data_IF_467654958845
#
_entry.id   IF_467654958845
#
_cell.length_a   1.000
_cell.length_b   1.000
_cell.length_c   1.000
_cell.angle_alpha   90.00
_cell.angle_beta   90.00
_cell.angle_gamma   90.00
#
_symmetry.space_group_name_H-M   'P 1'
#
loop_
_entity.id
_entity.type
_entity.pdbx_description
1 polymer ?
#
# COMPACT_ATOMS: atom_id res chain seq x y z
N UNK A 1 -12.57 -5.25 -15.53
CA UNK A 1 -11.36 -4.01 -16.04
C UNK A 1 -10.67 -3.23 -15.29
N UNK A 2 -9.81 -4.09 -15.52
CA UNK A 2 -8.49 -3.67 -13.98
C UNK A 2 -8.47 -2.16 -14.29
N UNK A 3 -8.26 -1.46 -15.27
CA UNK A 3 -8.35 0.10 -15.50
C UNK A 3 -9.79 0.69 -14.19
N UNK A 4 -10.74 0.21 -13.88
CA UNK A 4 -11.34 0.35 -12.99
C UNK A 4 -11.22 0.18 -11.65
N UNK A 5 -10.35 -0.51 -11.71
CA UNK A 5 -9.66 -1.04 -10.08
C UNK A 5 -8.76 -0.18 -9.95
N UNK A 6 -8.01 0.69 -10.65
CA UNK A 6 -6.37 1.72 -10.68
C UNK A 6 -6.99 3.19 -9.74
N UNK A 7 -8.55 3.26 -9.23
CA UNK A 7 -9.36 4.61 -8.95
C UNK A 7 -9.47 4.36 -7.39
N UNK A 8 -9.25 3.19 -7.00
CA UNK A 8 -9.14 2.26 -5.82
C UNK A 8 -7.92 2.77 -4.62
N UNK A 9 -7.96 3.29 -4.15
CA UNK A 9 -6.22 4.12 -3.35
C UNK A 9 -5.83 1.82 -2.60
N UNK A 10 -6.73 1.37 -1.56
CA UNK A 10 -6.53 0.36 -1.58
C UNK A 10 -7.31 -0.88 -1.59
N UNK A 11 -6.83 -1.98 -1.78
CA UNK A 11 -7.25 -3.31 -2.23
C UNK A 11 -6.95 -4.00 -0.54
N UNK A 12 -8.01 -4.05 0.19
CA UNK A 12 -7.78 -4.89 1.59
C UNK A 12 -8.38 -6.49 1.19
N UNK A 13 -8.01 -6.86 1.33
CA UNK A 13 -8.21 -8.61 1.36
C UNK A 13 -8.56 -9.20 2.87
N UNK A 14 -10.03 -9.34 3.21
CA UNK A 14 -10.78 -9.61 4.23
C UNK A 14 -10.83 -10.94 4.68
N UNK A 15 -10.24 -12.17 4.97
CA UNK A 15 -10.95 -13.46 5.30
C UNK A 15 -12.18 -13.68 6.19
N UNK A 16 -12.76 -14.75 5.88
CA UNK A 16 -13.89 -15.55 6.53
C UNK A 16 -13.50 -15.34 8.37
N UNK A 17 -14.31 -14.41 9.23
CA UNK A 17 -14.18 -14.92 10.86
C UNK A 17 -13.70 -16.09 11.07
N UNK A 18 -13.07 -16.87 12.42
CA UNK A 18 -13.37 -17.82 13.42
C UNK A 18 -14.42 -17.97 13.72
N UNK A 19 -14.76 -19.32 13.47
CA UNK A 19 -16.31 -19.99 14.03
C UNK A 19 -16.38 -18.88 15.18
N UNK A 20 -15.53 -18.49 16.17
CA UNK A 20 -16.18 -18.01 17.81
C UNK A 20 -16.72 -16.26 17.39
N UNK A 21 -15.57 -15.86 16.05
CA UNK A 21 -16.35 -14.18 15.76
C UNK A 21 -17.32 -14.46 15.09
N UNK A 22 -18.08 -16.02 14.36
CA UNK A 22 -19.05 -16.11 13.71
C UNK A 22 -20.36 -16.10 14.97
N UNK A 23 -20.17 -16.47 15.98
CA UNK A 23 -20.95 -16.89 17.31
C UNK A 23 -21.29 -15.98 17.81
N UNK A 24 -20.52 -14.62 18.20
CA UNK A 24 -20.17 -13.43 18.50
C UNK A 24 -21.23 -12.50 17.57
N UNK A 25 -20.82 -12.66 16.32
CA UNK A 25 -21.70 -11.93 15.46
C UNK A 25 -22.95 -11.89 15.43
N UNK A 26 -23.29 -13.49 15.27
CA UNK A 26 -24.71 -14.25 15.12
C UNK A 26 -25.39 -13.79 16.53
N UNK A 27 -24.72 -13.90 17.43
CA UNK A 27 -25.37 -13.49 18.84
C UNK A 27 -26.16 -11.92 19.12
N UNK A 28 -25.16 -10.78 18.53
CA UNK A 28 -24.90 -9.33 18.45
C UNK A 28 -25.77 -8.78 18.25
N UNK A 29 -26.68 -9.61 16.68
CA UNK A 29 -26.51 -9.25 15.47
C UNK A 29 -28.38 -9.37 15.27
N UNK A 30 -28.33 -10.76 15.95
CA UNK A 30 -29.95 -11.38 15.90
C UNK A 30 -30.40 -11.53 17.31
N UNK A 31 -30.12 -10.34 18.47
CA UNK A 31 -30.57 -9.78 19.69
C UNK A 31 -31.65 -8.84 19.05
N UNK A 32 -32.34 -8.22 20.29
CA UNK A 32 -33.27 -7.24 20.47
C UNK A 32 -32.49 -5.81 20.99
N UNK A 33 -30.84 -5.87 21.14
CA UNK A 33 -30.54 -5.21 22.22
C UNK A 33 -29.55 -4.42 20.65
N UNK A 34 -29.95 -2.82 20.97
CA UNK A 34 -29.38 -2.15 20.01
C UNK A 34 -28.41 -1.25 20.86
N UNK A 35 -26.94 -1.05 20.21
CA UNK A 35 -26.39 -0.46 20.59
C UNK A 35 -26.51 1.02 20.91
N UNK A 36 -26.33 2.10 21.48
CA UNK A 36 -26.48 3.11 21.82
C UNK A 36 -25.01 4.07 20.92
N UNK A 37 -25.26 4.36 19.97
CA UNK A 37 -24.07 4.69 19.31
C UNK A 37 -23.71 6.48 19.69
N UNK A 38 -22.19 6.54 19.96
CA UNK A 38 -22.10 8.12 20.38
C UNK A 38 -21.19 8.63 19.08
N UNK A 39 -21.57 9.81 18.77
CA UNK A 39 -20.61 10.43 17.48
C UNK A 39 -19.35 11.06 17.99
N UNK A 40 -18.69 10.43 18.23
CA UNK A 40 -17.00 10.48 18.46
C UNK A 40 -16.47 11.97 17.65
N UNK A 41 -17.03 12.40 16.08
CA UNK A 41 -16.08 13.35 15.45
C UNK A 41 -17.48 13.52 14.79
N UNK A 42 -17.75 14.86 13.97
CA UNK A 42 -18.27 15.47 13.38
C UNK A 42 -17.91 15.40 11.79
N UNK A 43 -18.48 15.43 10.74
CA UNK A 43 -18.10 15.92 9.30
C UNK A 43 -17.25 16.34 8.95
N UNK A 44 -17.77 17.86 10.03
CA UNK A 44 -15.99 18.86 10.02
C UNK A 44 -15.18 18.71 10.22
N UNK A 45 -15.17 17.51 11.40
CA UNK A 45 -13.63 17.16 12.15
C UNK A 45 -13.31 16.38 11.19
N UNK A 46 -13.89 15.28 10.36
CA UNK A 46 -13.15 14.49 9.61
C UNK A 46 -12.59 15.15 8.32
N UNK A 47 -13.13 16.24 7.44
CA UNK A 47 -12.77 16.90 6.98
C UNK A 47 -11.52 17.60 6.88
N UNK A 48 -11.14 18.52 8.42
CA UNK A 48 -10.27 18.92 8.71
C UNK A 48 -9.28 17.67 9.35
N UNK A 49 -9.22 16.45 9.27
CA UNK A 49 -8.57 15.70 9.45
C UNK A 49 -7.61 15.10 8.23
N UNK A 50 -8.99 15.13 7.16
CA UNK A 50 -8.25 14.89 5.87
C UNK A 50 -7.48 15.83 5.24
N UNK A 51 -7.50 17.13 5.93
CA UNK A 51 -6.27 18.17 5.55
C UNK A 51 -4.91 17.97 6.20
N UNK A 52 -5.53 17.50 7.56
CA UNK A 52 -4.21 17.16 8.52
C UNK A 52 -3.56 16.48 7.64
N UNK A 53 -3.75 15.57 7.60
CA UNK A 53 -2.81 14.10 6.51
C UNK A 53 -2.30 15.10 5.21
N UNK A 54 -2.90 15.94 4.50
CA UNK A 54 -2.02 16.85 3.52
C UNK A 54 -0.44 17.39 3.87
N UNK A 55 -0.99 18.18 5.32
CA UNK A 55 0.05 18.68 5.63
C UNK A 55 1.37 18.15 6.31
N UNK A 56 1.32 16.35 6.74
CA UNK A 56 2.17 16.18 6.87
C UNK A 56 4.04 16.16 6.06
N UNK A 57 4.66 16.46 6.71
CA UNK A 57 5.83 16.87 5.88
C UNK A 57 6.24 15.09 5.55
N UNK A 58 6.95 15.80 4.36
CA UNK A 58 7.53 14.28 3.26
C UNK A 58 8.75 14.80 2.71
N UNK A 59 10.12 14.46 3.38
CA UNK A 59 11.34 14.49 2.55
C UNK A 59 11.50 13.49 0.79
N UNK A 60 12.44 14.32 0.08
CA UNK A 60 12.37 14.36 -1.19
C UNK A 60 12.82 12.80 -1.06
N UNK A 61 13.77 11.84 -0.44
CA UNK A 61 14.38 10.92 -0.41
C UNK A 61 13.05 10.10 -0.70
N UNK A 62 12.21 10.34 0.25
CA UNK A 62 10.72 9.43 0.51
C UNK A 62 9.90 9.34 -0.91
N UNK A 63 9.65 10.52 -1.44
CA UNK A 63 9.11 10.63 -2.93
C UNK A 63 9.89 9.48 -3.93
N UNK A 64 11.40 9.90 -3.78
CA UNK A 64 12.19 8.84 -4.72
C UNK A 64 11.88 7.82 -4.25
N UNK A 65 11.78 6.79 -3.10
CA UNK A 65 11.53 5.86 -2.90
C UNK A 65 10.39 5.29 -3.28
N UNK A 66 9.41 5.86 -3.18
CA UNK A 66 8.30 5.26 -3.29
C UNK A 66 8.19 5.76 -5.40
N UNK A 67 8.35 6.74 -5.86
CA UNK A 67 8.92 6.46 -6.90
C UNK A 67 9.58 5.24 -7.43
N UNK A 68 10.50 5.01 -6.96
CA UNK A 68 11.21 3.57 -7.39
C UNK A 68 10.63 2.64 -6.67
N UNK A 69 9.69 2.05 -6.00
CA UNK A 69 9.18 1.25 -5.96
C UNK A 69 8.03 1.29 -7.10
N UNK A 70 7.69 2.31 -7.37
CA UNK A 70 6.54 2.09 -8.42
C UNK A 70 7.14 1.71 -9.98
N UNK A 71 8.26 2.28 -9.98
CA UNK A 71 8.83 1.63 -11.77
C UNK A 71 9.49 0.56 -11.85
N UNK A 72 10.18 0.16 -10.31
CA UNK A 72 10.55 -1.01 -10.47
C UNK A 72 9.91 -2.32 -10.65
N UNK A 73 8.05 -2.03 -10.30
CA UNK A 73 6.89 -3.03 -11.28
C UNK A 73 6.92 -3.01 -12.69
N UNK A 74 7.37 -2.05 -13.49
CA UNK A 74 7.23 -1.80 -14.99
C UNK A 74 8.05 -2.66 -15.69
N UNK A 75 7.92 -3.85 -16.47
CA UNK A 75 8.68 -4.82 -16.85
C UNK A 75 9.60 -4.29 -18.07
N UNK A 76 8.89 -3.39 -18.77
CA UNK A 76 10.14 -2.41 -19.88
C UNK A 76 10.71 -1.26 -19.17
N UNK A 77 11.03 -0.97 -17.97
CA UNK A 77 12.15 0.07 -17.51
C UNK A 77 12.92 -0.71 -17.18
N UNK A 78 14.56 -0.06 -17.66
CA UNK A 78 15.86 -0.71 -17.73
C UNK A 78 16.17 -0.68 -16.17
N UNK A 79 15.45 -0.19 -15.24
CA UNK A 79 15.78 -0.16 -13.56
C UNK A 79 15.33 -1.38 -12.92
N UNK A 80 14.02 -2.07 -13.27
CA UNK A 80 13.18 -2.93 -12.81
C UNK A 80 14.18 -4.14 -12.89
N UNK A 81 14.11 -4.71 -11.56
CA UNK A 81 14.48 -6.28 -11.53
C UNK A 81 14.67 -7.18 -12.86
N UNK A 82 15.35 -8.01 -13.08
CA UNK A 82 14.91 -8.78 -14.44
C UNK A 82 14.14 -9.63 -14.23
N UNK A 83 13.71 -9.96 -12.91
CA UNK A 83 12.48 -11.37 -12.53
C UNK A 83 11.14 -10.32 -12.65
N UNK A 84 11.47 -9.16 -12.64
CA UNK A 84 9.57 -8.35 -13.26
C UNK A 84 9.37 -8.54 -14.45
N UNK A 85 10.15 -8.36 -15.64
CA UNK A 85 9.99 -9.26 -16.87
C UNK A 85 9.30 -10.32 -17.02
N UNK A 86 9.57 -11.17 -16.06
CA UNK A 86 8.97 -12.92 -16.24
C UNK A 86 7.91 -13.01 -15.57
N UNK A 87 7.58 -12.00 -14.23
CA UNK A 87 6.83 -12.06 -13.60
C UNK A 87 5.59 -11.39 -13.71
N UNK A 88 5.48 -9.95 -14.38
CA UNK A 88 5.07 -8.88 -14.39
C UNK A 88 4.55 -8.22 -16.07
N UNK A 89 3.08 -8.73 -16.75
CA UNK A 89 2.66 -8.58 -17.69
C UNK A 89 2.59 -6.74 -17.71
N UNK A 90 2.12 -5.94 -16.37
CA UNK A 90 2.04 -4.78 -16.77
C UNK A 90 1.69 -4.00 -15.05
N UNK A 91 3.01 -3.06 -15.05
CA UNK A 91 3.65 -2.55 -13.40
C UNK A 91 2.11 -1.33 -13.23
N UNK A 92 2.47 -0.55 -12.11
CA UNK A 92 1.65 0.25 -11.34
C UNK A 92 2.01 1.73 -12.05
N UNK A 93 1.06 2.70 -12.48
CA UNK A 93 1.03 4.05 -12.94
C UNK A 93 1.80 4.55 -11.87
N UNK A 94 1.47 5.97 -12.02
CA UNK A 94 2.18 7.30 -10.94
C UNK A 94 1.06 7.32 -10.37
N UNK A 95 -0.80 6.95 -10.26
CA UNK A 95 -0.99 6.88 -9.57
C UNK A 95 -0.79 6.04 -8.28
N UNK A 96 -0.64 5.07 -8.06
CA UNK A 96 0.34 4.33 -7.10
C UNK A 96 0.93 5.04 -6.36
N UNK A 97 1.47 5.77 -6.59
CA UNK A 97 2.97 6.72 -6.24
C UNK A 97 1.80 7.68 -4.89
N UNK A 98 1.25 8.45 -5.78
CA UNK A 98 0.20 9.43 -4.90
C UNK A 98 -0.53 8.73 -3.96
N UNK A 99 -1.02 7.24 -4.20
CA UNK A 99 -1.27 6.64 -2.45
C UNK A 99 -0.75 6.11 -1.70
N UNK A 100 0.72 5.78 -2.34
CA UNK A 100 1.79 5.13 -1.09
C UNK A 100 2.39 6.69 -0.50
N UNK A 101 2.44 7.75 -1.44
CA UNK A 101 2.18 9.13 0.24
C UNK A 101 1.28 9.37 0.48
N UNK A 102 0.06 9.42 0.06
CA UNK A 102 -1.10 9.62 0.89
C UNK A 102 -1.29 8.84 2.13
N UNK A 103 -1.46 7.39 1.60
CA UNK A 103 -1.01 6.36 2.43
C UNK A 103 -0.02 6.23 3.80
N UNK A 104 1.25 6.58 3.71
CA UNK A 104 2.18 6.96 4.56
C UNK A 104 2.05 8.41 5.47
N UNK A 105 1.38 9.03 4.55
CA UNK A 105 1.10 10.02 5.77
C UNK A 105 0.15 10.27 6.62
N UNK A 106 -0.98 9.15 6.48
CA UNK A 106 -1.72 8.73 7.10
C UNK A 106 -1.59 8.17 8.02
N UNK A 107 -0.81 7.11 7.86
CA UNK A 107 -0.07 5.81 8.38
C UNK A 107 0.94 6.67 9.50
N UNK A 108 1.68 7.97 9.23
CA UNK A 108 2.61 8.32 10.36
C UNK A 108 1.72 9.06 11.16
N UNK A 109 0.75 9.82 10.93
CA UNK A 109 -0.51 10.63 11.76
C UNK A 109 -1.01 9.71 13.07
N UNK A 110 -1.52 8.41 12.56
CA UNK A 110 -2.36 7.34 12.97
C UNK A 110 -0.98 6.91 14.15
N UNK A 111 0.35 6.85 14.22
CA UNK A 111 1.61 6.64 14.89
C UNK A 111 2.13 7.79 15.33
N UNK A 112 1.61 8.92 15.87
CA UNK A 112 1.72 10.21 16.43
C UNK A 112 2.96 10.90 15.89
N UNK A 113 3.78 10.71 14.43
CA UNK A 113 4.48 11.36 13.92
C UNK A 113 4.01 12.49 12.74
N UNK A 114 4.86 13.27 12.76
CA UNK A 114 4.52 14.53 12.07
C UNK A 114 5.35 14.69 10.54
N UNK A 115 6.07 13.57 10.24
CA UNK A 115 6.74 13.38 9.13
C UNK A 115 6.72 12.02 8.76
N UNK A 116 6.75 11.34 7.44
CA UNK A 116 6.57 10.37 6.49
C UNK A 116 8.07 9.70 6.15
N UNK A 117 7.97 8.61 6.57
CA UNK A 117 9.59 7.49 6.42
C UNK A 117 9.14 6.47 5.15
N UNK A 118 10.09 5.99 4.81
CA UNK A 118 10.46 4.71 3.95
C UNK A 118 9.37 3.77 4.43
N UNK A 119 9.44 3.63 5.72
CA UNK A 119 8.81 2.56 6.25
C UNK A 119 7.47 2.81 6.43
N UNK A 120 6.90 3.77 6.49
CA UNK A 120 5.25 4.35 6.39
C UNK A 120 4.91 3.74 4.90
N UNK A 121 5.75 4.14 3.85
CA UNK A 121 5.81 3.31 2.52
C UNK A 121 5.65 1.91 1.93
N UNK A 122 6.81 1.12 2.93
CA UNK A 122 6.63 -0.47 2.70
C UNK A 122 5.41 -0.59 3.05
N UNK A 123 5.45 -0.40 4.47
CA UNK A 123 3.81 -0.57 5.25
C UNK A 123 2.44 -0.35 4.46
N UNK A 124 2.17 0.41 3.42
CA UNK A 124 1.36 0.41 2.39
C UNK A 124 1.42 0.11 1.24
N UNK A 125 2.00 -0.98 1.51
CA UNK A 125 2.63 -0.82 -0.30
C UNK A 125 2.03 -2.55 -0.85
N UNK A 126 1.48 -3.23 0.06
CA UNK A 126 0.43 -4.54 -0.36
C UNK A 126 -0.61 -3.41 -0.76
N UNK A 127 -1.42 -3.39 0.09
CA UNK A 127 -2.84 -2.69 -0.37
C UNK A 127 -3.04 -1.47 -1.39
N UNK A 128 -1.62 -0.92 -1.41
CA UNK A 128 -1.93 -0.12 -2.92
C UNK A 128 -1.40 -0.92 -3.91
N UNK A 129 -0.57 -1.70 -4.53
CA UNK A 129 0.16 -2.03 -5.76
C UNK A 129 -0.46 -3.43 -6.23
N UNK A 130 -1.12 -4.53 -5.03
CA UNK A 130 -1.83 -5.75 -5.22
C UNK A 130 -2.88 -5.81 -6.39
N UNK A 131 -3.65 -4.24 -6.69
CA UNK A 131 -4.55 -4.11 -7.93
C UNK A 131 -3.71 -3.78 -9.14
N UNK A 132 -2.98 -2.97 -8.84
CA UNK A 132 -1.99 -2.46 -9.97
C UNK A 132 -1.05 -3.29 -10.45
N UNK A 133 -1.10 -4.77 -10.42
CA UNK A 133 0.06 -5.41 -10.87
C UNK A 133 -0.64 -6.47 -11.59
N UNK A 134 -0.53 -6.94 -13.42
CA UNK A 134 -0.95 -7.62 -13.74
C UNK A 134 0.28 -8.79 -13.93
N UNK A 135 -0.04 -9.58 -13.38
CA UNK A 135 0.94 -11.40 -13.98
C UNK A 135 1.05 -11.83 -14.88
N UNK A 136 2.45 -12.37 -15.11
CA UNK A 136 2.24 -13.03 -17.22
C UNK A 136 1.38 -14.21 -16.34
N UNK A 137 0.99 -14.67 -17.71
CA UNK A 137 0.42 -16.18 -17.77
C UNK A 137 1.06 -17.29 -17.08
N UNK A 138 2.05 -17.53 -17.33
CA UNK A 138 3.34 -18.46 -16.85
C UNK A 138 3.25 -18.23 -15.53
N UNK A 139 3.67 -16.94 -14.87
CA UNK A 139 3.71 -16.46 -13.43
C UNK A 139 2.16 -17.17 -12.98
N UNK A 140 0.81 -16.73 -13.33
CA UNK A 140 -0.40 -17.22 -13.05
C UNK A 140 -0.25 -18.92 -12.59
N UNK A 141 0.25 -19.55 -14.04
CA UNK A 141 0.47 -20.71 -13.99
C UNK A 141 0.83 -21.78 -12.78
N UNK A 142 2.13 -20.68 -12.57
CA UNK A 142 3.26 -21.27 -11.17
C UNK A 142 2.49 -20.80 -9.91
N UNK A 143 1.53 -20.02 -9.67
CA UNK A 143 0.47 -19.67 -8.51
C UNK A 143 1.22 -18.52 -7.86
N UNK A 144 2.08 -18.11 -8.70
CA UNK A 144 2.71 -16.68 -8.52
C UNK A 144 1.74 -15.51 -8.48
N UNK A 145 1.61 -15.08 -6.37
CA UNK A 145 0.52 -13.96 -6.51
C UNK A 145 1.30 -12.41 -6.59
N UNK A 146 0.19 -11.78 -7.02
CA UNK A 146 0.90 -9.75 -6.75
C UNK A 146 1.65 -9.70 -5.27
N UNK A 147 0.98 -10.51 -4.26
CA UNK A 147 1.80 -10.40 -2.97
C UNK A 147 3.35 -11.12 -3.04
N UNK A 148 3.44 -11.70 -3.86
CA UNK A 148 4.65 -12.33 -3.93
C UNK A 148 5.39 -11.52 -4.54
N UNK A 149 4.61 -10.92 -5.46
CA UNK A 149 5.83 -9.72 -6.19
C UNK A 149 6.61 -8.57 -5.95
N UNK A 150 4.90 -7.77 -5.02
CA UNK A 150 5.19 -6.91 -4.27
C UNK A 150 6.23 -7.07 -2.88
N UNK A 151 6.38 -8.56 -2.08
CA UNK A 151 7.35 -9.13 -1.13
C UNK A 151 8.97 -8.66 -1.61
N UNK A 152 8.75 -9.44 -2.45
CA UNK A 152 10.32 -9.24 -3.47
C UNK A 152 10.57 -7.95 -4.09
N UNK A 153 9.80 -7.31 -4.45
CA UNK A 153 9.90 -5.56 -4.91
C UNK A 153 10.48 -5.26 -3.74
N UNK A 154 9.49 -5.10 -2.65
CA UNK A 154 10.24 -4.14 -1.30
C UNK A 154 11.51 -4.70 -0.66
N UNK A 155 11.91 -5.78 -1.05
CA UNK A 155 13.38 -5.98 -1.00
C UNK A 155 14.22 -6.17 -2.31
N UNK A 156 13.83 -6.08 -3.14
CA UNK A 156 14.93 -5.84 -3.91
C UNK A 156 15.03 -4.31 -4.02
N UNK A 157 14.05 -2.87 -3.62
CA UNK A 157 14.74 -1.66 -4.00
C UNK A 157 14.80 -1.08 -2.62
N UNK A 158 16.34 -0.96 -2.85
CA UNK A 158 17.60 -0.39 -1.37
C UNK A 158 16.44 0.71 -1.39
N UNK A 159 16.92 0.95 0.33
CA UNK A 159 16.37 2.36 0.45
C UNK A 159 17.00 3.56 0.95
N UNK A 160 16.82 4.49 0.60
CA UNK A 160 18.01 5.46 0.44
C UNK A 160 19.17 5.77 1.14
N UNK A 161 19.10 5.58 2.31
CA UNK A 161 20.24 5.06 3.37
C UNK A 161 21.55 4.02 2.98
N UNK A 162 20.83 3.34 2.44
CA UNK A 162 21.91 2.05 1.64
C UNK A 162 22.26 2.54 0.33
N UNK A 163 21.47 2.92 -0.13
CA UNK A 163 21.94 3.63 -1.36
C UNK A 163 22.84 4.96 -1.11
N UNK A 164 22.84 5.67 -0.28
CA UNK A 164 23.70 6.70 0.22
C UNK A 164 25.10 5.78 0.84
N UNK A 165 25.57 4.97 1.37
CA UNK A 165 26.13 3.94 2.10
C UNK A 165 26.84 2.75 0.93
N UNK A 166 26.32 2.79 0.05
CA UNK A 166 26.72 2.14 -1.39
C UNK A 166 27.58 2.95 -2.16
N UNK A 167 27.09 4.24 -2.11
CA UNK A 167 27.68 5.42 -3.24
C UNK A 167 29.29 5.74 -2.39
N UNK A 168 29.19 5.66 -0.47
CA UNK A 168 30.58 6.28 -0.45
C UNK A 168 31.18 5.06 -0.35
N UNK A 169 30.70 4.13 -0.27
CA UNK A 169 32.05 2.44 -0.50
C UNK A 169 32.51 2.65 -1.90
N UNK A 170 32.28 3.38 -2.75
CA UNK A 170 32.74 3.05 -3.87
C UNK A 170 33.62 4.05 -4.42
#
# INVERSE_FOLDING_TARGET
>A
PEAQLDRFMFNIVVGYPSRAEEIDIMKRTTSTHRPKLEAMLSGEQILRLQEVVRQVVTADHVFSYAADLVRATRPKEPSAPKWIQELVAWGAGPRACQYLIMGGKARALLHGRLHVTTDDIRAVAYPVLRHRLVTTFNADAEGVTTDDVVRKLIQAVPLPQEEAAAKVRR
#
